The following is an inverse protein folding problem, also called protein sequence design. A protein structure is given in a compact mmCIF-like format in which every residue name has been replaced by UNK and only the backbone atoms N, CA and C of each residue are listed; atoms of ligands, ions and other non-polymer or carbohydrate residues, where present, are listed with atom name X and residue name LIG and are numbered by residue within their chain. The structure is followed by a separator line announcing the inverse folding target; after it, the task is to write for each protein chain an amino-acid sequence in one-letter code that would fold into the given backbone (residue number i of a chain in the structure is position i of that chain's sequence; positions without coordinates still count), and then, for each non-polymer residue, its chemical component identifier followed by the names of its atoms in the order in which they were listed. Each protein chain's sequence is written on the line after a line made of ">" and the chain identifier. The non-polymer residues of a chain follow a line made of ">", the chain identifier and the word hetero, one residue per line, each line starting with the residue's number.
data_IF_214605172326
#
_entry.id   IF_214605172326
#
_cell.length_a   1.000
_cell.length_b   1.000
_cell.length_c   1.000
_cell.angle_alpha   90.00
_cell.angle_beta   90.00
_cell.angle_gamma   90.00
#
_symmetry.space_group_name_H-M   'P 1'
#
loop_
_entity.id
_entity.type
_entity.pdbx_description
1 polymer ?
#
# COMPACT_ATOMS: atom_id res chain seq x y z
N UNK A 1 -11.32 -14.51 -6.64
CA UNK A 1 -11.61 -14.55 -5.02
C UNK A 1 -13.25 -13.84 -4.63
N UNK A 2 -14.16 -14.51 -4.67
CA UNK A 2 -15.42 -13.66 -4.26
C UNK A 2 -15.33 -13.74 -2.94
N UNK A 3 -15.15 -11.98 -2.06
CA UNK A 3 -15.23 -11.96 -0.81
C UNK A 3 -16.96 -12.38 -0.14
N UNK A 4 -16.77 -12.76 1.21
CA UNK A 4 -18.34 -12.80 1.32
C UNK A 4 -18.88 -11.59 1.88
N UNK A 5 -19.85 -10.89 1.30
CA UNK A 5 -20.70 -9.97 2.29
C UNK A 5 -20.63 -9.75 4.04
N UNK A 6 -20.67 -11.09 4.46
CA UNK A 6 -20.27 -10.81 6.04
C UNK A 6 -19.01 -10.24 6.27
N UNK A 7 -17.42 -11.29 5.55
CA UNK A 7 -16.36 -10.78 6.08
C UNK A 7 -16.40 -9.13 5.65
N UNK A 8 -16.70 -8.47 4.37
CA UNK A 8 -16.56 -7.10 4.10
C UNK A 8 -17.71 -6.55 4.99
N UNK A 9 -18.42 -6.59 5.85
CA UNK A 9 -19.46 -6.39 6.85
C UNK A 9 -18.09 -5.83 8.27
N UNK A 10 -17.57 -6.98 8.21
CA UNK A 10 -16.67 -7.57 9.44
C UNK A 10 -15.48 -5.80 9.12
N UNK A 11 -15.00 -6.14 8.10
CA UNK A 11 -14.37 -4.87 7.44
C UNK A 11 -14.16 -3.52 7.82
N UNK A 12 -15.62 -3.79 7.04
CA UNK A 12 -15.86 -2.04 7.21
C UNK A 12 -16.62 -1.41 8.90
N UNK A 13 -16.67 -2.37 9.54
CA UNK A 13 -16.77 -2.05 10.98
C UNK A 13 -15.88 -1.61 12.05
N UNK A 14 -14.46 -1.62 11.44
CA UNK A 14 -13.21 -1.42 11.68
C UNK A 14 -12.93 -0.21 11.54
N UNK A 15 -12.65 0.36 12.40
CA UNK A 15 -11.83 1.61 12.48
C UNK A 15 -10.99 1.89 11.67
N UNK A 16 -10.75 2.64 10.79
CA UNK A 16 -9.14 2.80 10.05
C UNK A 16 -8.05 3.77 10.74
N UNK A 17 -7.03 3.12 10.73
CA UNK A 17 -5.82 3.86 11.69
C UNK A 17 -5.30 4.43 10.66
N UNK A 18 -4.93 5.79 10.54
CA UNK A 18 -4.17 6.69 9.70
C UNK A 18 -2.43 6.13 10.40
N UNK A 19 -1.62 7.01 9.10
CA UNK A 19 -0.61 6.53 9.25
C UNK A 19 0.09 7.96 9.18
N UNK A 20 -0.98 9.45 8.94
CA UNK A 20 -0.32 10.70 8.98
C UNK A 20 -0.56 10.99 10.62
N UNK A 21 -0.60 10.47 11.55
CA UNK A 21 -0.42 10.81 12.93
C UNK A 21 1.01 11.21 13.75
N UNK A 22 1.52 11.73 13.67
CA UNK A 22 3.27 11.16 14.02
C UNK A 22 3.32 10.76 15.41
N UNK A 23 4.28 9.79 15.32
CA UNK A 23 4.61 8.95 16.63
C UNK A 23 3.69 7.89 17.28
N UNK A 24 2.63 7.50 16.55
CA UNK A 24 1.94 6.43 16.39
C UNK A 24 2.39 5.45 15.79
N UNK A 25 2.32 3.90 16.28
CA UNK A 25 2.96 2.63 15.79
C UNK A 25 2.84 2.81 14.17
N UNK A 26 1.36 2.93 13.85
CA UNK A 26 0.70 3.19 12.06
C UNK A 26 1.99 4.17 11.37
N UNK A 27 2.02 5.17 12.44
CA UNK A 27 3.12 6.68 11.19
C UNK A 27 4.68 5.75 11.45
N UNK A 28 5.09 5.20 12.80
CA UNK A 28 6.68 4.88 12.63
C UNK A 28 6.92 3.56 12.13
N UNK A 29 5.63 2.72 11.53
CA UNK A 29 5.98 1.28 11.02
C UNK A 29 5.80 1.91 9.38
N UNK A 30 4.39 2.92 8.85
CA UNK A 30 4.59 3.12 7.73
C UNK A 30 6.15 4.08 6.93
N UNK A 31 7.01 4.81 8.04
CA UNK A 31 7.61 5.65 7.45
C UNK A 31 9.41 4.88 7.80
N UNK A 32 9.34 3.44 8.39
CA UNK A 32 10.30 2.48 8.57
C UNK A 32 9.91 1.22 7.78
N UNK A 33 9.15 0.61 8.62
CA UNK A 33 8.75 -0.87 8.33
C UNK A 33 8.35 -1.31 6.79
N UNK A 34 7.54 -0.51 6.16
CA UNK A 34 7.14 -0.78 5.04
C UNK A 34 7.67 -0.63 3.79
N UNK A 35 8.36 0.77 3.88
CA UNK A 35 9.44 0.90 2.98
C UNK A 35 10.57 0.01 2.37
N UNK A 36 10.79 -0.73 3.87
CA UNK A 36 11.93 -1.94 3.98
C UNK A 36 11.53 -2.93 3.57
N UNK A 37 10.01 -3.61 3.43
CA UNK A 37 8.81 -4.11 2.95
C UNK A 37 9.44 -4.29 1.38
N UNK A 38 9.01 -3.17 0.29
CA UNK A 38 8.64 -2.64 -0.62
C UNK A 38 10.22 -3.40 -1.02
N UNK A 39 11.50 -2.15 -0.77
CA UNK A 39 13.00 -2.53 -0.81
C UNK A 39 13.28 -4.05 -1.25
N UNK A 40 12.65 -4.90 -0.17
CA UNK A 40 12.94 -6.06 0.11
C UNK A 40 12.32 -7.33 -1.15
N UNK A 41 10.99 -6.44 -1.47
CA UNK A 41 10.08 -7.15 -2.55
C UNK A 41 10.93 -6.98 -4.32
N UNK A 42 11.65 -5.98 -4.07
CA UNK A 42 12.17 -5.31 -5.18
C UNK A 42 13.31 -6.22 -5.50
N UNK A 43 14.11 -6.91 -3.91
CA UNK A 43 15.51 -7.42 -3.81
C UNK A 43 15.08 -9.03 -4.48
N UNK A 44 14.23 -9.38 -3.51
CA UNK A 44 13.71 -10.74 -3.93
C UNK A 44 13.31 -10.82 -5.33
N UNK A 45 12.94 -10.48 -6.51
CA UNK A 45 12.23 -10.34 -7.28
C UNK A 45 12.72 -9.83 -8.69
N UNK A 46 14.03 -8.99 -8.53
CA UNK A 46 15.04 -8.11 -9.46
C UNK A 46 15.38 -8.77 -10.68
N UNK A 47 15.15 -10.22 -10.98
CA UNK A 47 15.06 -11.00 -12.24
C UNK A 47 13.91 -11.22 -12.71
N UNK A 48 12.98 -10.75 -12.21
CA UNK A 48 11.66 -11.61 -12.36
C UNK A 48 10.79 -10.03 -13.33
N UNK A 49 11.07 -9.40 -12.54
CA UNK A 49 11.02 -7.52 -12.75
C UNK A 49 11.18 -6.69 -13.88
N UNK A 50 11.04 -5.88 -14.74
CA UNK A 50 11.32 -4.68 -15.62
C UNK A 50 12.45 -4.02 -14.59
N UNK A 51 13.41 -3.55 -15.33
CA UNK A 51 13.77 -2.64 -14.48
C UNK A 51 13.39 -1.24 -13.88
N UNK A 52 12.31 -0.74 -14.66
CA UNK A 52 11.02 -0.17 -14.71
C UNK A 52 10.51 -0.33 -13.63
N UNK A 53 10.06 -1.43 -13.17
CA UNK A 53 9.07 -1.69 -12.18
C UNK A 53 10.09 -1.95 -10.98
N UNK A 54 11.14 -2.06 -10.94
CA UNK A 54 12.32 -1.96 -9.70
C UNK A 54 12.16 -0.56 -9.42
N UNK A 55 12.71 0.67 -10.45
CA UNK A 55 12.71 1.86 -9.88
C UNK A 55 11.46 2.38 -9.84
N UNK A 56 10.15 2.49 -9.96
CA UNK A 56 8.92 2.66 -9.58
C UNK A 56 8.96 2.41 -8.34
N UNK A 57 9.13 1.13 -7.36
CA UNK A 57 9.08 0.61 -6.06
C UNK A 57 9.69 1.32 -5.22
N UNK A 58 11.24 1.10 -6.07
CA UNK A 58 12.19 1.87 -4.82
C UNK A 58 11.95 3.71 -4.49
N UNK A 59 11.22 4.04 -5.81
CA UNK A 59 10.81 5.63 -5.64
C UNK A 59 9.37 5.53 -4.49
N UNK A 60 8.49 4.64 -4.63
CA UNK A 60 7.25 4.45 -3.65
C UNK A 60 8.03 4.36 -2.30
N UNK A 61 8.76 3.70 -2.30
CA UNK A 61 9.77 3.42 -0.78
C UNK A 61 10.13 5.00 -0.27
N UNK A 62 10.97 5.94 -1.00
CA UNK A 62 11.82 6.69 -0.69
C UNK A 62 10.21 7.75 -0.74
N UNK A 63 9.55 8.05 -1.56
CA UNK A 63 8.28 8.35 -1.45
C UNK A 63 7.04 8.23 0.26
N UNK A 64 7.07 7.34 0.49
CA UNK A 64 6.39 6.68 1.68
C UNK A 64 7.29 7.23 2.99
N UNK A 65 9.09 7.32 2.87
CA UNK A 65 9.70 7.84 3.73
C UNK A 65 9.83 9.57 4.11
N UNK A 66 9.54 10.18 2.89
CA UNK A 66 9.26 11.83 2.80
C UNK A 66 8.16 12.28 2.73
N UNK A 67 7.44 11.36 3.24
CA UNK A 67 5.83 11.68 3.43
C UNK A 67 4.95 12.50 1.96
N UNK A 68 5.50 11.38 0.92
CA UNK A 68 4.88 12.27 -0.36
C UNK A 68 3.20 11.88 -0.59
N UNK A 69 2.86 12.96 -1.64
CA UNK A 69 1.93 12.67 -2.18
C UNK A 69 1.42 11.41 -3.09
N UNK A 70 1.05 10.06 -2.10
CA UNK A 70 0.96 8.51 -3.38
C UNK A 70 -0.49 8.78 -3.89
N UNK A 71 -0.39 8.79 -5.32
CA UNK A 71 -1.56 8.43 -5.71
C UNK A 71 -2.35 6.93 -4.85
N UNK A 72 -3.88 7.45 -5.02
CA UNK A 72 -4.97 6.67 -4.42
C UNK A 72 -4.94 5.45 -5.72
N UNK A 73 -5.14 4.20 -5.47
CA UNK A 73 -5.27 3.35 -6.92
C UNK A 73 -6.83 3.39 -7.09
N UNK A 74 -7.73 3.58 -6.45
CA UNK A 74 -9.22 4.35 -7.35
C UNK A 74 -9.27 5.59 -7.81
N UNK A 75 -7.97 5.85 -8.88
CA UNK A 75 -7.62 6.60 -9.84
C UNK A 75 -7.71 6.09 -11.03
N UNK A 76 -7.51 4.89 -11.17
CA UNK A 76 -7.36 3.44 -11.71
C UNK A 76 -8.75 2.60 -11.63
N UNK A 77 -9.55 2.56 -12.59
CA UNK A 77 -10.70 1.91 -12.71
C UNK A 77 -10.72 0.56 -12.43
N UNK A 78 -9.68 -0.18 -13.05
CA UNK A 78 -9.74 -1.48 -13.34
C UNK A 78 -8.50 -1.85 -12.19
N UNK A 79 -7.92 -1.09 -11.56
CA UNK A 79 -6.98 -1.28 -10.62
C UNK A 79 -7.95 -1.06 -9.01
N UNK A 80 -9.20 -0.47 -8.77
CA UNK A 80 -9.98 -0.24 -7.69
C UNK A 80 -10.89 -1.79 -7.81
N UNK A 81 -11.37 -2.09 -9.06
CA UNK A 81 -11.92 -3.47 -8.80
C UNK A 81 -11.60 -4.54 -8.20
N UNK A 82 -10.19 -4.33 -8.13
CA UNK A 82 -9.59 -5.81 -7.41
C UNK A 82 -9.41 -5.63 -6.20
N UNK A 83 -9.94 -5.11 -5.23
CA UNK A 83 -10.23 -5.06 -3.85
C UNK A 83 -11.12 -4.11 -3.44
N UNK A 84 -12.38 -5.10 -3.28
CA UNK A 84 -13.83 -4.85 -2.70
C UNK A 84 -13.70 -4.14 -1.27
N UNK A 85 -12.65 -4.16 -0.51
CA UNK A 85 -12.59 -4.27 1.01
C UNK A 85 -12.17 -2.75 1.10
N UNK A 86 -11.71 -1.60 0.41
CA UNK A 86 -11.61 -0.23 0.55
C UNK A 86 -12.27 0.32 -0.45
N UNK A 87 -12.68 1.55 -0.22
CA UNK A 87 -12.91 2.70 -1.42
C UNK A 87 -11.94 3.54 -1.80
N UNK A 88 -11.15 3.35 -1.09
CA UNK A 88 -9.25 4.12 -1.52
C UNK A 88 -8.85 3.05 -2.54
N UNK A 89 -9.20 2.57 -2.57
CA UNK A 89 -8.24 1.21 -3.70
C UNK A 89 -9.26 1.43 -5.00
#
# INVERSE_FOLDING_TARGET
>A
MTVSAEFLARVYAGEEIFTNVPGTFANESYKSRLPGLVRDCVDSNRERFSEEKCNRLLQLADDMVNDAVIPFPSQYPEQAAKSPTSAQW
#
